data_IF_349797296649
#
_entry.id   IF_349797296649
#
_cell.length_a   1.000
_cell.length_b   1.000
_cell.length_c   1.000
_cell.angle_alpha   90.00
_cell.angle_beta   90.00
_cell.angle_gamma   90.00
#
_symmetry.space_group_name_H-M   'P 1'
#
loop_
_entity.id
_entity.type
_entity.pdbx_description
1 polymer ?
#
# COMPACT_ATOMS: atom_id res chain seq x y z
N UNK A 1 -3.67 -16.69 -9.56
CA UNK A 1 -4.70 -16.30 -8.64
C UNK A 1 -3.04 -15.32 -7.21
N UNK A 2 -2.98 -14.26 -7.73
CA UNK A 2 -1.81 -13.31 -7.08
C UNK A 2 -2.76 -13.26 -5.76
N UNK A 3 -1.63 -13.43 -4.51
CA UNK A 3 -2.18 -13.66 -2.96
C UNK A 3 -0.91 -12.47 -3.08
N UNK A 4 -2.04 -11.54 -2.08
CA UNK A 4 -1.33 -9.73 -1.25
C UNK A 4 -0.87 -9.93 -0.13
N UNK A 5 0.30 -9.71 0.02
CA UNK A 5 0.35 -9.51 1.90
C UNK A 5 1.11 -8.03 1.99
N UNK A 6 -0.06 -7.21 3.22
CA UNK A 6 0.34 -6.14 3.31
C UNK A 6 1.42 -5.92 4.77
N UNK A 7 2.21 -5.06 5.04
CA UNK A 7 2.93 -4.96 5.49
C UNK A 7 2.56 -3.68 6.51
N UNK A 8 2.11 -3.82 7.34
CA UNK A 8 1.57 -2.25 8.63
C UNK A 8 2.58 -2.39 9.75
N UNK A 9 2.10 -1.46 10.19
CA UNK A 9 3.05 -0.61 11.85
C UNK A 9 3.49 0.72 11.17
N UNK A 10 3.88 1.10 12.62
CA UNK A 10 4.06 2.99 12.97
C UNK A 10 5.34 3.59 12.24
N UNK A 11 5.62 4.53 12.03
CA UNK A 11 7.15 4.92 11.19
C UNK A 11 7.99 4.80 11.60
N UNK A 12 8.87 4.27 11.12
CA UNK A 12 10.44 4.12 11.57
C UNK A 12 10.46 2.75 12.08
N UNK A 13 9.06 1.59 12.40
CA UNK A 13 9.19 0.05 12.43
C UNK A 13 10.29 -0.72 11.79
N UNK A 14 10.61 0.00 10.88
CA UNK A 14 11.24 -1.04 9.54
C UNK A 14 10.14 -1.85 8.74
N UNK A 15 9.04 -1.49 8.39
CA UNK A 15 8.05 -1.94 7.47
C UNK A 15 8.92 -2.50 5.84
N UNK A 16 9.22 -0.60 5.48
CA UNK A 16 9.85 -0.99 4.29
C UNK A 16 10.58 -2.07 4.32
N UNK A 17 11.86 -1.94 5.30
CA UNK A 17 12.88 -3.36 5.74
C UNK A 17 12.47 -4.47 5.41
N UNK A 18 11.17 -5.00 6.07
CA UNK A 18 10.68 -5.82 6.06
C UNK A 18 9.71 -6.51 4.74
N UNK A 19 9.35 -6.04 4.15
CA UNK A 19 8.72 -5.73 3.18
C UNK A 19 9.51 -6.28 1.95
N UNK A 20 10.77 -5.18 1.70
CA UNK A 20 11.86 -6.14 1.05
C UNK A 20 12.35 -7.37 1.11
N UNK A 21 12.50 -7.40 2.84
CA UNK A 21 12.89 -8.86 3.23
C UNK A 21 11.69 -10.08 2.53
N UNK A 22 10.22 -9.53 2.61
CA UNK A 22 9.15 -10.78 2.02
C UNK A 22 9.69 -10.83 0.85
N UNK A 23 9.26 -9.73 -0.06
CA UNK A 23 9.16 -9.74 -1.48
C UNK A 23 11.09 -10.72 -1.98
N UNK A 24 11.76 -10.41 -1.33
CA UNK A 24 13.54 -10.74 -1.21
C UNK A 24 12.94 -12.68 -1.12
N UNK A 25 12.48 -13.22 -0.38
CA UNK A 25 12.18 -14.55 0.01
C UNK A 25 11.28 -14.57 -0.82
N UNK A 26 10.37 -14.57 -1.17
CA UNK A 26 9.09 -15.01 -2.40
C UNK A 26 10.33 -15.29 -3.60
N UNK A 27 11.20 -14.22 -3.59
CA UNK A 27 11.83 -14.60 -5.25
C UNK A 27 12.79 -15.67 -5.55
N UNK A 28 13.14 -15.46 -3.85
CA UNK A 28 14.35 -16.91 -3.67
C UNK A 28 13.09 -18.02 -3.43
N UNK A 29 12.47 -18.28 -3.34
CA UNK A 29 11.77 -19.59 -3.47
C UNK A 29 10.69 -19.51 -4.62
N UNK A 30 11.31 -19.27 -5.80
CA UNK A 30 10.96 -19.34 -7.37
C UNK A 30 9.12 -18.77 -7.56
N UNK A 31 9.14 -17.57 -6.62
CA UNK A 31 7.55 -16.66 -6.53
C UNK A 31 7.98 -15.38 -7.51
N UNK A 32 6.96 -14.87 -8.47
CA UNK A 32 7.22 -13.63 -8.89
C UNK A 32 6.60 -12.98 -7.92
N UNK A 33 7.03 -11.51 -7.75
CA UNK A 33 6.57 -10.62 -6.83
C UNK A 33 6.33 -9.16 -7.31
N UNK A 34 5.76 -8.66 -7.12
CA UNK A 34 5.74 -7.49 -7.07
C UNK A 34 5.45 -6.54 -5.36
N UNK A 35 6.05 -5.66 -5.63
CA UNK A 35 6.68 -4.33 -4.25
C UNK A 35 6.02 -3.77 -4.53
N UNK A 36 5.43 -2.90 -3.69
CA UNK A 36 5.01 -1.74 -3.62
C UNK A 36 5.43 -1.05 -2.10
N UNK A 37 5.78 0.21 -1.97
CA UNK A 37 6.38 0.74 -0.88
C UNK A 37 5.78 2.71 -0.31
N UNK A 38 5.30 2.64 0.58
CA UNK A 38 5.18 3.91 0.99
C UNK A 38 5.98 5.38 -0.05
N UNK A 39 7.09 5.16 0.12
CA UNK A 39 7.71 5.92 -0.91
C UNK A 39 7.85 6.17 -1.70
N UNK A 40 7.47 4.93 -2.45
CA UNK A 40 7.55 4.92 -3.89
C UNK A 40 6.92 5.48 -4.95
N UNK A 41 6.87 6.48 -5.53
CA UNK A 41 6.18 7.72 -6.85
C UNK A 41 4.75 7.12 -7.11
N UNK A 42 4.96 5.26 -7.28
CA UNK A 42 4.52 5.16 -7.96
C UNK A 42 2.97 3.99 -7.27
N UNK A 43 3.00 4.13 -6.03
CA UNK A 43 2.12 3.53 -5.41
C UNK A 43 0.77 3.43 -5.53
N UNK A 44 0.09 2.10 -6.34
CA UNK A 44 -1.11 2.38 -6.55
C UNK A 44 -2.06 3.13 -5.80
N UNK A 45 -2.57 3.07 -4.33
CA UNK A 45 -3.46 3.55 -3.36
C UNK A 45 -3.03 4.77 -2.50
N UNK A 46 -1.40 5.14 -2.15
CA UNK A 46 -1.31 6.13 -1.85
C UNK A 46 -1.15 7.44 -2.48
N UNK A 47 -1.77 8.24 -1.35
CA UNK A 47 -2.29 9.77 -2.24
C UNK A 47 -1.32 10.56 -1.51
N UNK A 48 -0.06 11.71 -2.44
CA UNK A 48 0.34 12.25 -2.40
C UNK A 48 -0.28 13.77 -1.91
N UNK A 49 -1.50 13.91 -2.66
CA UNK A 49 -2.21 15.06 -2.79
C UNK A 49 -3.28 15.28 -1.15
N UNK A 50 -3.00 16.69 -0.97
CA UNK A 50 -4.09 17.41 0.32
C UNK A 50 -5.08 17.42 -0.31
N UNK A 51 -6.31 16.79 0.81
CA UNK A 51 -7.63 17.11 0.95
C UNK A 51 -7.97 17.99 1.67
N UNK A 52 -8.74 19.46 1.42
CA UNK A 52 -9.58 20.08 2.84
C UNK A 52 -11.01 19.44 2.74
N UNK A 53 -11.79 18.11 2.14
CA UNK A 53 -12.84 17.47 2.54
C UNK A 53 -12.67 16.28 2.26
N UNK A 54 -12.66 15.30 3.67
CA UNK A 54 -12.41 14.30 4.26
C UNK A 54 -13.47 13.35 3.25
N UNK A 55 -14.45 13.55 2.61
CA UNK A 55 -15.03 12.68 1.64
C UNK A 55 -14.62 12.77 0.88
N UNK A 56 -14.19 13.87 -0.40
CA UNK A 56 -13.38 13.55 -1.54
C UNK A 56 -12.06 12.71 -1.12
N UNK A 57 -10.99 12.94 0.16
CA UNK A 57 -10.34 12.32 0.35
C UNK A 57 -10.66 10.57 0.05
N UNK A 58 -12.03 10.45 1.01
CA UNK A 58 -12.61 8.58 1.49
C UNK A 58 -12.84 8.66 -0.56
N UNK A 59 -14.23 9.21 -0.82
CA UNK A 59 -13.87 8.83 -2.62
C UNK A 59 -12.67 8.53 -3.54
N UNK A 60 -11.58 9.24 -3.63
CA UNK A 60 -10.73 9.18 -4.29
C UNK A 60 -9.60 8.06 -3.63
N UNK A 61 -9.97 7.55 -2.33
CA UNK A 61 -9.13 6.53 -1.45
C UNK A 61 -10.26 5.26 -2.21
N UNK A 62 -10.48 5.09 -2.09
CA UNK A 62 -11.60 3.99 -2.60
C UNK A 62 -11.63 3.65 -4.33
N UNK A 63 -11.58 4.94 -5.13
CA UNK A 63 -11.46 4.71 -6.04
C UNK A 63 -10.15 4.92 -7.01
N UNK A 64 -8.88 4.10 -5.92
CA UNK A 64 -7.77 3.59 -6.60
C UNK A 64 -7.49 1.70 -5.69
N UNK A 65 -8.15 1.99 -4.94
CA UNK A 65 -8.55 0.60 -4.27
C UNK A 65 -8.98 0.08 -5.37
N UNK A 66 -10.20 0.24 -5.84
CA UNK A 66 -11.02 0.01 -6.84
C UNK A 66 -9.85 -0.67 -8.28
N UNK A 67 -9.78 0.19 -8.48
CA UNK A 67 -8.50 0.17 -9.78
C UNK A 67 -7.48 -0.63 -9.88
N UNK A 68 -6.74 -0.65 -8.32
CA UNK A 68 -5.87 -1.73 -8.28
C UNK A 68 -6.20 -3.10 -7.75
N UNK A 69 -7.56 -3.42 -7.90
CA UNK A 69 -8.04 -4.57 -7.35
C UNK A 69 -8.65 -4.91 -8.44
N UNK A 70 -9.05 -4.22 -9.97
CA UNK A 70 -9.30 -4.68 -10.75
C UNK A 70 -7.79 -4.47 -11.90
N UNK A 71 -6.54 -4.55 -11.69
CA UNK A 71 -5.33 -4.61 -12.36
C UNK A 71 -5.21 -6.08 -12.20
N UNK A 72 -4.73 -5.88 -13.60
CA UNK A 72 -3.80 -7.48 -13.69
C UNK A 72 -2.70 -7.28 -13.22
N UNK A 73 -2.16 -8.30 -12.44
CA UNK A 73 -0.75 -8.71 -11.95
C UNK A 73 -0.14 -10.41 -12.51
N UNK A 74 1.23 -9.69 -13.22
CA UNK A 74 1.68 -11.30 -13.60
C UNK A 74 2.06 -11.94 -12.57
N UNK A 75 2.37 -11.19 -10.93
CA UNK A 75 3.41 -11.59 -10.04
C UNK A 75 2.14 -12.66 -8.93
N UNK A 76 2.74 -13.75 -8.96
CA UNK A 76 2.02 -14.51 -8.11
C UNK A 76 1.81 -14.14 -6.57
N UNK A 77 2.71 -13.13 -6.08
CA UNK A 77 2.89 -12.54 -4.83
C UNK A 77 2.59 -11.08 -5.03
N UNK A 78 1.70 -10.12 -4.23
CA UNK A 78 2.18 -8.84 -4.27
C UNK A 78 2.59 -8.88 -2.90
N UNK A 79 3.27 -8.06 -2.30
CA UNK A 79 3.78 -7.21 -0.84
C UNK A 79 3.66 -5.78 -0.52
N UNK A 80 3.02 -5.23 -0.44
CA UNK A 80 2.44 -4.13 -0.16
C UNK A 80 2.89 -3.54 1.57
N UNK A 81 4.06 -2.25 1.60
CA UNK A 81 4.20 -1.48 2.38
C UNK A 81 2.63 -0.69 2.66
N UNK A 82 2.04 -0.78 3.42
CA UNK A 82 0.98 0.06 3.64
C UNK A 82 0.70 1.12 5.14
N UNK A 83 -0.14 2.27 4.39
CA UNK A 83 -0.64 2.80 5.88
C UNK A 83 -2.24 2.73 5.73
N UNK A 84 -2.59 1.75 5.32
CA UNK A 84 -4.19 1.63 5.47
C UNK A 84 -4.76 1.70 6.92
N UNK A 85 -4.15 1.34 7.78
CA UNK A 85 -4.79 1.72 9.58
C UNK A 85 -4.45 3.59 9.39
N UNK A 86 -3.03 4.06 9.23
CA UNK A 86 -2.71 4.95 9.59
C UNK A 86 -3.20 6.53 8.34
N UNK A 87 -3.37 6.02 7.47
CA UNK A 87 -3.90 7.17 6.65
C UNK A 87 -5.42 7.78 7.03
N UNK A 88 -6.25 6.96 7.19
CA UNK A 88 -7.71 7.22 7.60
C UNK A 88 -7.29 8.04 9.13
N UNK A 89 -6.43 7.23 10.29
CA UNK A 89 -6.45 7.79 11.58
C UNK A 89 -5.74 9.28 11.37
N UNK A 90 -4.52 9.74 10.52
CA UNK A 90 -3.82 10.97 10.35
C UNK A 90 -4.60 11.66 9.90
N UNK A 91 -5.45 12.01 9.01
CA UNK A 91 -6.68 12.09 8.18
C UNK A 91 -8.03 12.45 8.99
N UNK A 92 -8.07 11.70 10.30
CA UNK A 92 -9.42 11.68 10.53
C UNK A 92 -8.92 12.67 11.68
N UNK A 93 -8.02 12.50 12.30
CA UNK A 93 -7.42 13.45 13.37
C UNK A 93 -6.98 14.96 13.24
N UNK A 94 -7.25 15.47 11.69
CA UNK A 94 -6.54 16.60 11.70
C UNK A 94 -8.09 17.66 11.28
N UNK A 95 -9.37 17.25 11.61
CA UNK A 95 -10.54 17.84 11.78
C UNK A 95 -10.79 18.45 12.93
N UNK A 96 -10.21 18.44 14.22
CA UNK A 96 -9.99 19.20 15.58
C UNK A 96 -9.37 20.04 15.27
#
# INVERSE_FOLDING_TARGET
MNKMVFVEGIPGSGKSTYARFLANQFERNDYTCSLFLETTYNHPIIQTETFDDYRIFMERYMERWNKFLLAEYESDIIVMESALFQSPIVNLSILH
#
